data_IF_460917721947
#
_entry.id   IF_460917721947
#
_cell.length_a   1.000
_cell.length_b   1.000
_cell.length_c   1.000
_cell.angle_alpha   90.00
_cell.angle_beta   90.00
_cell.angle_gamma   90.00
#
_symmetry.space_group_name_H-M   'P 1'
#
loop_
_entity.id
_entity.type
_entity.pdbx_description
1 polymer ?
#
# COMPACT_ATOMS: atom_id res chain seq x y z
N UNK A 1 -0.97 -12.58 -21.38
CA UNK A 1 -1.77 -12.00 -20.86
C UNK A 1 -0.89 -11.35 -19.47
N UNK A 2 -0.45 -10.13 -19.10
CA UNK A 2 0.09 -9.97 -17.91
C UNK A 2 -0.82 -9.17 -16.50
N UNK A 3 -1.21 -10.04 -16.00
CA UNK A 3 -1.97 -10.09 -14.66
C UNK A 3 -1.74 -9.66 -13.66
N UNK A 4 -0.65 -8.36 -13.37
CA UNK A 4 0.28 -8.13 -12.48
C UNK A 4 -0.37 -6.92 -12.16
N UNK A 5 -1.16 -6.72 -11.10
CA UNK A 5 -1.53 -5.67 -10.55
C UNK A 5 -0.89 -5.01 -9.30
N UNK A 6 0.34 -4.59 -9.27
CA UNK A 6 0.75 -4.41 -8.09
C UNK A 6 -0.44 -3.80 -7.16
N UNK A 7 -0.71 -4.17 -6.17
CA UNK A 7 -1.59 -3.67 -4.91
C UNK A 7 -0.91 -2.07 -4.58
N UNK A 8 -1.49 -0.90 -4.87
CA UNK A 8 -0.36 0.13 -5.05
C UNK A 8 -2.23 1.14 -4.88
N UNK A 9 -2.18 1.88 -3.69
CA UNK A 9 -2.91 2.79 -3.49
C UNK A 9 -2.60 3.15 -2.18
N UNK A 10 -3.03 4.40 -1.87
CA UNK A 10 -2.84 4.92 -0.57
C UNK A 10 -3.49 4.36 0.80
N UNK A 11 -4.32 4.12 0.81
CA UNK A 11 -4.63 3.07 1.75
C UNK A 11 -4.85 1.72 1.51
N UNK A 12 -3.89 0.89 0.66
CA UNK A 12 -3.36 -0.37 0.93
C UNK A 12 -1.92 0.11 1.61
N UNK A 13 -1.04 1.40 0.99
CA UNK A 13 0.40 1.82 1.33
C UNK A 13 0.65 1.88 3.04
N UNK A 14 -0.56 2.38 3.34
CA UNK A 14 -0.84 3.24 4.84
C UNK A 14 -1.26 1.57 5.86
N UNK A 15 -1.95 0.67 5.28
CA UNK A 15 -2.54 -0.46 6.00
C UNK A 15 -0.66 -0.63 6.10
N UNK A 16 0.28 -1.35 4.88
CA UNK A 16 1.24 -1.79 5.35
C UNK A 16 2.64 -1.28 6.31
N UNK A 17 2.32 -0.19 5.99
CA UNK A 17 3.05 0.31 6.96
C UNK A 17 2.83 0.42 8.09
N UNK A 18 1.95 0.06 8.57
CA UNK A 18 1.37 -0.37 9.97
C UNK A 18 1.46 -1.55 10.34
N UNK A 19 1.91 -2.34 9.99
CA UNK A 19 2.78 -3.59 10.20
C UNK A 19 1.68 -4.57 10.76
N UNK A 20 1.67 -6.08 11.23
CA UNK A 20 0.86 -6.87 11.81
C UNK A 20 -0.54 -6.42 11.62
N UNK A 21 -1.08 -5.07 12.69
CA UNK A 21 -2.09 -4.55 13.03
C UNK A 21 -2.70 -3.47 11.70
N UNK A 22 -2.18 -3.80 10.85
CA UNK A 22 -2.10 -2.90 8.96
C UNK A 22 -2.85 -1.33 9.85
N UNK A 23 -3.64 -0.69 8.91
CA UNK A 23 -4.07 0.93 8.99
C UNK A 23 -4.13 1.23 10.79
N UNK A 24 -4.71 -0.26 11.46
CA UNK A 24 -4.98 0.33 13.08
C UNK A 24 -3.51 0.38 14.05
N UNK A 25 -2.37 -0.06 13.38
CA UNK A 25 -1.07 0.44 13.35
C UNK A 25 -0.36 1.56 12.65
N UNK A 26 -0.98 1.98 11.66
CA UNK A 26 -0.56 2.95 11.30
C UNK A 26 -1.13 4.32 11.71
N UNK A 27 -2.44 3.90 12.25
CA UNK A 27 -3.02 5.13 12.89
C UNK A 27 -2.21 5.50 14.64
N UNK A 28 -1.93 4.33 14.94
CA UNK A 28 -1.24 4.12 16.36
C UNK A 28 0.26 4.90 15.56
N UNK A 29 0.92 5.00 15.11
CA UNK A 29 2.21 5.19 14.60
C UNK A 29 2.79 6.51 13.84
N UNK A 30 1.75 6.40 12.91
CA UNK A 30 2.08 7.77 12.08
C UNK A 30 0.74 8.79 11.94
N UNK A 31 -0.33 8.76 13.04
CA UNK A 31 -1.36 9.45 12.76
C UNK A 31 -0.86 11.36 12.73
N UNK A 32 0.12 11.49 13.80
CA UNK A 32 0.19 12.75 13.71
C UNK A 32 1.03 13.46 12.20
N UNK A 33 1.81 12.60 11.70
CA UNK A 33 2.69 12.76 10.69
C UNK A 33 1.38 12.79 9.37
N UNK A 34 0.42 11.95 9.42
CA UNK A 34 -0.47 11.85 8.27
C UNK A 34 -1.68 12.98 8.25
N UNK A 35 -2.36 13.37 9.96
CA UNK A 35 -2.54 14.69 9.71
C UNK A 35 -2.24 15.97 9.38
N UNK A 36 -0.14 15.62 9.54
CA UNK A 36 0.24 16.91 8.84
C UNK A 36 0.06 17.35 7.35
N UNK A 37 -0.13 16.14 6.30
CA UNK A 37 -0.41 16.20 5.30
C UNK A 37 -1.68 16.55 4.70
N UNK A 38 -2.27 16.89 5.16
CA UNK A 38 -3.71 17.95 4.76
C UNK A 38 -3.85 18.75 6.02
N UNK A 39 -3.57 19.22 7.17
CA UNK A 39 -3.44 20.31 7.94
C UNK A 39 -4.12 21.36 7.21
N UNK A 40 -3.95 22.18 6.33
CA UNK A 40 -4.05 23.12 5.82
C UNK A 40 -5.29 23.40 4.46
N UNK A 41 -5.76 22.08 5.08
CA UNK A 41 -7.14 21.48 4.25
C UNK A 41 -8.55 22.29 5.54
N UNK A 42 -8.29 22.14 6.65
CA UNK A 42 -9.02 22.98 7.26
C UNK A 42 -10.07 21.83 7.90
N UNK A 43 -10.60 20.95 6.98
CA UNK A 43 -11.59 19.65 7.13
C UNK A 43 -11.81 18.49 6.76
N UNK A 44 -11.52 17.38 6.73
CA UNK A 44 -11.44 16.84 7.71
C UNK A 44 -10.56 16.69 8.99
N UNK A 45 -10.32 16.18 10.40
CA UNK A 45 -9.10 16.69 11.11
C UNK A 45 -9.38 15.13 11.42
N UNK A 46 -8.01 14.86 11.75
CA UNK A 46 -7.66 13.02 11.58
C UNK A 46 -8.21 12.70 13.71
N UNK A 47 -9.44 13.00 13.30
CA UNK A 47 -10.13 12.48 15.29
C UNK A 47 -10.46 11.28 14.95
N UNK A 48 -11.12 10.22 16.10
CA UNK A 48 -11.38 8.95 16.48
C UNK A 48 -12.67 8.72 14.82
N UNK A 49 -13.40 9.27 14.39
CA UNK A 49 -14.46 9.43 13.58
C UNK A 49 -13.32 9.07 12.03
N UNK A 50 -12.61 9.93 12.02
CA UNK A 50 -12.03 9.56 10.63
C UNK A 50 -11.13 8.94 10.72
N UNK A 51 -10.10 8.53 11.85
CA UNK A 51 -9.67 7.11 12.22
C UNK A 51 -10.22 6.13 11.64
N UNK A 52 -11.73 5.77 12.36
CA UNK A 52 -12.33 4.42 12.06
C UNK A 52 -13.01 4.44 10.58
N UNK A 53 -12.84 5.61 10.09
CA UNK A 53 -13.57 5.23 8.24
C UNK A 53 -12.55 4.89 7.90
N UNK A 54 -11.13 5.37 7.93
CA UNK A 54 -9.41 5.36 7.25
C UNK A 54 -9.61 3.66 7.37
N UNK A 55 -9.76 3.61 8.94
CA UNK A 55 -9.19 1.09 9.05
C UNK A 55 -10.20 1.23 8.43
N UNK A 56 -11.87 1.43 8.36
CA UNK A 56 -12.68 0.32 7.91
C UNK A 56 -12.47 0.37 6.49
N UNK A 57 -12.37 1.84 5.54
CA UNK A 57 -11.79 1.77 4.14
C UNK A 57 -10.78 0.74 3.37
N UNK A 58 -9.87 0.65 4.65
CA UNK A 58 -8.50 -0.15 4.44
C UNK A 58 -9.13 -1.70 4.83
N UNK A 59 -9.47 -2.26 5.49
CA UNK A 59 -10.24 -3.57 5.59
C UNK A 59 -11.01 -4.04 4.17
N UNK A 60 -11.98 -3.19 4.04
CA UNK A 60 -12.91 -3.00 2.56
C UNK A 60 -11.86 -3.13 1.47
N UNK A 61 -10.68 -2.30 1.17
CA UNK A 61 -9.94 -2.00 0.37
C UNK A 61 -8.90 -3.63 0.03
N UNK A 62 -8.69 -3.95 0.87
CA UNK A 62 -7.65 -5.28 1.03
C UNK A 62 -8.34 -6.70 1.07
N UNK A 63 -10.18 -6.38 1.39
CA UNK A 63 -10.88 -7.45 0.92
C UNK A 63 -10.87 -8.32 2.52
N UNK A 64 -10.48 -7.57 3.85
CA UNK A 64 -10.11 -8.26 5.16
C UNK A 64 -9.44 -9.07 5.31
N UNK A 65 -8.32 -9.09 4.42
CA UNK A 65 -7.18 -10.23 4.08
C UNK A 65 -6.27 -10.10 4.98
N UNK A 66 -5.71 -10.85 5.86
CA UNK A 66 -4.39 -10.80 6.66
C UNK A 66 -3.29 -9.66 6.06
N UNK A 67 -2.72 -8.48 6.97
CA UNK A 67 -2.03 -8.42 6.22
C UNK A 67 -0.51 -8.76 5.55
N UNK A 68 -0.35 -10.15 6.38
CA UNK A 68 0.90 -11.08 6.07
C UNK A 68 0.32 -11.38 4.47
N UNK A 69 -1.04 -11.93 4.26
CA UNK A 69 -1.28 -12.24 2.86
C UNK A 69 -1.26 -11.32 1.58
N UNK A 70 -1.41 -10.38 2.31
CA UNK A 70 -1.21 -8.52 1.14
C UNK A 70 0.15 -8.65 0.96
N UNK A 71 0.88 -8.77 2.21
CA UNK A 71 2.21 -8.70 1.93
C UNK A 71 3.44 -9.97 0.76
N UNK A 72 2.62 -11.18 0.88
CA UNK A 72 3.06 -12.11 0.59
C UNK A 72 2.94 -11.75 -0.68
N UNK A 73 1.50 -11.31 -1.36
CA UNK A 73 1.06 -11.16 -2.59
C UNK A 73 1.96 -10.13 -3.17
N UNK A 74 2.11 -9.03 -3.04
CA UNK A 74 2.76 -7.56 -3.15
C UNK A 74 4.48 -8.23 -3.39
N UNK A 75 5.04 -8.98 -2.67
CA UNK A 75 6.14 -9.37 -3.08
C UNK A 75 6.65 -10.72 -3.63
N UNK A 76 5.74 -11.31 -4.01
CA UNK A 76 5.29 -12.57 -5.78
C UNK A 76 5.55 -11.37 -6.82
N UNK A 77 4.44 -10.47 -6.79
CA UNK A 77 4.02 -9.82 -7.82
C UNK A 77 5.36 -8.94 -8.40
N UNK A 78 6.15 -8.38 -6.83
CA UNK A 78 7.08 -7.48 -7.52
C UNK A 78 8.47 -8.70 -8.02
N UNK A 79 8.59 -9.61 -7.95
CA UNK A 79 9.41 -10.65 -7.86
C UNK A 79 9.21 -11.01 -9.83
N UNK A 80 7.41 -11.30 -10.03
CA UNK A 80 7.57 -11.55 -11.65
C UNK A 80 7.62 -9.82 -12.40
N UNK A 81 7.70 -8.94 -11.98
CA UNK A 81 8.02 -7.70 -12.66
C UNK A 81 9.65 -7.63 -13.18
N UNK A 82 10.29 -8.42 -11.75
CA UNK A 82 11.55 -7.63 -12.23
C UNK A 82 12.24 -8.99 -12.83
N UNK A 83 11.40 -10.18 -12.98
CA UNK A 83 11.85 -11.26 -14.14
C UNK A 83 11.22 -11.04 -15.21
N UNK A 84 10.25 -10.17 -15.40
CA UNK A 84 9.79 -9.54 -16.70
C UNK A 84 11.15 -8.60 -17.41
N UNK A 85 11.36 -7.84 -16.43
CA UNK A 85 12.32 -6.72 -16.86
C UNK A 85 13.94 -7.37 -17.38
N UNK A 86 14.22 -8.19 -16.53
CA UNK A 86 15.36 -9.06 -16.78
C UNK A 86 15.82 -10.05 -18.39
N UNK A 87 14.14 -9.94 -18.97
CA UNK A 87 14.63 -10.71 -20.04
C UNK A 87 14.59 -9.78 -20.78
N UNK A 88 13.67 -8.81 -20.99
CA UNK A 88 13.51 -7.19 -21.76
C UNK A 88 15.20 -7.03 -22.01
N UNK A 89 16.09 -6.81 -21.06
CA UNK A 89 16.96 -6.26 -20.77
C UNK A 89 18.28 -7.40 -21.69
N UNK A 90 18.12 -8.59 -21.61
CA UNK A 90 18.70 -9.58 -22.45
C UNK A 90 18.31 -9.32 -23.95
N UNK A 91 17.30 -9.08 -24.56
CA UNK A 91 16.96 -8.54 -25.39
C UNK A 91 17.53 -6.72 -26.41
N UNK A 92 18.21 -6.44 -25.45
CA UNK A 92 18.53 -5.48 -26.22
C UNK A 92 19.99 -6.01 -26.43
N UNK A 93 20.47 -5.48 -27.87
CA UNK A 93 22.13 -5.58 -28.62
C UNK A 93 23.15 -4.82 -27.20
N UNK A 94 23.90 -5.12 -27.37
CA UNK A 94 25.15 -4.10 -26.89
C UNK A 94 25.89 -3.62 -27.99
N UNK A 95 24.98 -2.45 -27.84
CA UNK A 95 25.56 -1.35 -28.82
C UNK A 95 24.27 -0.37 -29.33
N UNK A 96 23.49 -0.52 -29.17
CA UNK A 96 22.18 0.64 -30.02
C UNK A 96 22.53 1.98 -29.43
#
# INVERSE_FOLDING_TARGET
MVRGRLAGGLLTSLALVGGPDGMRGAMRSFARTIEGWWSDSGTPRLDEDVRARLIAAADEVLGNRPINDVLAARDAAAVDVLALRHVQDRDVPPGA
#
